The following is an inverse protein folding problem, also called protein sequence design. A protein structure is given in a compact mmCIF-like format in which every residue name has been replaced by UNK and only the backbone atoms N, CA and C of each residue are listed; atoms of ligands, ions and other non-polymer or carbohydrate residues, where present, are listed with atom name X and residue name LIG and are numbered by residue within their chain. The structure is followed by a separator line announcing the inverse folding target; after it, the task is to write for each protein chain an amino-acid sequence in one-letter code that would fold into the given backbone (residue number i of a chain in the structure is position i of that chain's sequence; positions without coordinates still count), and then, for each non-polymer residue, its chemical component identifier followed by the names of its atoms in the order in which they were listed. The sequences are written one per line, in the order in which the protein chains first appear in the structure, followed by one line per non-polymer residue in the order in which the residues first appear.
data_IF_307273902378
#
_entry.id   IF_307273902378
#
_cell.length_a   1.000
_cell.length_b   1.000
_cell.length_c   1.000
_cell.angle_alpha   90.00
_cell.angle_beta   90.00
_cell.angle_gamma   90.00
#
_symmetry.space_group_name_H-M   'P 1'
#
loop_
_entity.id
_entity.type
_entity.pdbx_description
1 polymer ?
#
# COMPACT_ATOMS: atom_id res chain seq x y z
N UNK A 1 32.49 -37.02 -9.89
CA UNK A 1 32.90 -35.72 -9.59
C UNK A 1 31.83 -35.68 -8.22
N UNK A 2 32.27 -35.89 -6.70
CA UNK A 2 32.11 -35.82 -5.72
C UNK A 2 31.61 -33.99 -5.83
N UNK A 3 30.69 -33.41 -5.67
CA UNK A 3 30.53 -32.16 -5.37
C UNK A 3 30.70 -31.93 -3.87
N UNK A 4 31.60 -31.25 -3.41
CA UNK A 4 31.42 -31.06 -1.74
C UNK A 4 30.63 -29.87 -1.55
N UNK A 5 29.84 -30.51 -1.22
CA UNK A 5 28.61 -29.39 -0.30
C UNK A 5 29.23 -28.57 0.37
N UNK A 6 29.48 -27.58 0.79
CA UNK A 6 29.50 -26.56 1.53
C UNK A 6 28.99 -26.84 2.99
N UNK A 7 29.61 -27.31 4.39
CA UNK A 7 28.39 -27.34 5.44
C UNK A 7 27.88 -25.93 5.54
N UNK A 8 28.63 -24.86 5.33
CA UNK A 8 27.88 -23.53 5.89
C UNK A 8 27.15 -23.07 4.81
N UNK A 9 25.84 -22.69 5.57
CA UNK A 9 25.50 -21.75 4.65
C UNK A 9 25.42 -20.61 4.71
N UNK A 10 25.74 -19.85 3.37
CA UNK A 10 26.57 -18.63 2.87
C UNK A 10 25.52 -17.50 2.08
N UNK A 11 24.43 -17.09 2.74
CA UNK A 11 23.72 -16.11 2.67
C UNK A 11 24.03 -15.16 1.07
N UNK A 12 25.00 -14.55 1.34
CA UNK A 12 25.50 -13.04 0.76
C UNK A 12 26.21 -13.94 -0.97
N UNK A 13 26.62 -15.82 -0.89
CA UNK A 13 26.56 -15.94 -1.90
C UNK A 13 25.32 -16.52 -2.81
N UNK A 14 24.47 -17.43 -2.01
CA UNK A 14 23.30 -18.05 -2.48
C UNK A 14 22.25 -17.58 -2.78
N UNK A 15 21.90 -16.76 -1.83
CA UNK A 15 20.70 -16.05 -2.28
C UNK A 15 20.54 -15.18 -3.15
N UNK A 16 21.71 -14.33 -3.47
CA UNK A 16 21.40 -13.35 -5.10
C UNK A 16 21.67 -14.47 -6.10
N UNK A 17 22.26 -15.33 -6.05
CA UNK A 17 22.35 -16.14 -7.41
C UNK A 17 20.61 -16.76 -7.40
N UNK A 18 19.67 -17.54 -6.88
CA UNK A 18 18.90 -18.23 -6.56
C UNK A 18 17.37 -16.78 -6.86
N UNK A 19 18.36 -15.74 -6.19
CA UNK A 19 16.81 -14.63 -7.07
C UNK A 19 16.84 -13.75 -8.04
N UNK A 20 17.73 -14.31 -8.58
CA UNK A 20 18.42 -13.79 -10.22
C UNK A 20 17.86 -15.05 -10.99
N UNK A 21 17.92 -16.51 -10.80
CA UNK A 21 17.50 -17.23 -11.75
C UNK A 21 15.87 -17.06 -11.38
N UNK A 22 15.46 -17.17 -10.32
CA UNK A 22 14.23 -16.52 -10.38
C UNK A 22 13.25 -15.78 -10.42
N UNK A 23 13.90 -14.20 -11.25
CA UNK A 23 13.75 -13.51 -12.02
C UNK A 23 13.50 -14.08 -13.68
N UNK A 24 14.72 -14.47 -13.96
CA UNK A 24 14.90 -15.03 -15.21
C UNK A 24 14.03 -15.84 -15.87
N UNK A 25 13.73 -16.82 -14.85
CA UNK A 25 12.36 -17.91 -15.02
C UNK A 25 10.83 -17.35 -14.61
N UNK A 26 11.16 -16.15 -14.31
CA UNK A 26 9.56 -15.16 -14.04
C UNK A 26 9.17 -16.39 -12.90
N UNK A 27 9.26 -16.91 -11.90
CA UNK A 27 9.32 -18.12 -11.45
C UNK A 27 8.02 -17.54 -10.63
N UNK A 28 7.90 -16.53 -10.01
CA UNK A 28 6.29 -16.19 -9.73
C UNK A 28 5.20 -15.23 -10.15
N UNK A 29 5.32 -15.27 -11.79
CA UNK A 29 4.39 -14.67 -12.42
C UNK A 29 3.58 -15.21 -13.15
N UNK A 30 2.47 -14.68 -12.41
CA UNK A 30 0.76 -15.37 -12.86
C UNK A 30 -0.07 -15.09 -14.52
N UNK A 31 -0.48 -16.21 -15.13
CA UNK A 31 -1.12 -15.17 -16.35
C UNK A 31 -1.78 -15.11 -15.93
N UNK A 32 -2.62 -14.11 -16.98
CA UNK A 32 -3.81 -13.51 -16.91
C UNK A 32 -4.55 -14.55 -17.07
N UNK A 33 -4.74 -15.49 -17.80
CA UNK A 33 -5.68 -16.48 -17.62
C UNK A 33 -5.22 -18.32 -17.08
N UNK A 34 -5.78 -18.78 -16.20
CA UNK A 34 -5.03 -19.69 -15.26
C UNK A 34 -6.20 -20.77 -15.28
N UNK A 35 -6.38 -22.57 -15.29
CA UNK A 35 -6.93 -22.98 -14.73
C UNK A 35 -6.67 -24.06 -13.80
N UNK A 36 -7.44 -24.54 -12.97
CA UNK A 36 -7.43 -25.63 -11.69
C UNK A 36 -7.71 -24.36 -10.25
N UNK A 37 -7.41 -24.80 -9.09
CA UNK A 37 -6.73 -24.03 -7.96
C UNK A 37 -6.34 -22.91 -8.18
N UNK A 38 -6.82 -21.71 -7.47
CA UNK A 38 -6.36 -20.29 -7.59
C UNK A 38 -6.55 -20.02 -6.11
N UNK A 39 -5.36 -19.41 -5.35
CA UNK A 39 -4.97 -18.16 -4.77
C UNK A 39 -4.72 -16.69 -4.92
N UNK A 40 -5.83 -15.74 -4.02
CA UNK A 40 -5.18 -14.65 -3.93
C UNK A 40 -4.82 -14.06 -2.90
N UNK A 41 -2.99 -14.14 -2.35
CA UNK A 41 -2.75 -13.50 -1.51
C UNK A 41 -2.30 -11.88 -1.12
N UNK A 42 -3.16 -11.69 -0.36
CA UNK A 42 -2.74 -10.02 -0.45
C UNK A 42 -2.33 -9.48 1.01
N UNK A 43 -1.14 -8.91 0.85
CA UNK A 43 -0.90 -7.88 2.43
C UNK A 43 -1.01 -6.65 1.71
N UNK A 44 -1.09 -6.02 3.29
CA UNK A 44 -0.87 -4.73 3.20
C UNK A 44 -0.12 -3.81 2.62
N UNK A 45 -0.39 -2.96 1.67
CA UNK A 45 0.64 -2.53 0.99
C UNK A 45 1.54 -1.42 1.41
N UNK A 46 3.05 -1.24 1.83
CA UNK A 46 3.44 -0.11 2.53
C UNK A 46 3.65 1.06 1.84
N UNK A 47 3.60 1.96 3.04
CA UNK A 47 3.50 3.46 2.67
C UNK A 47 5.20 3.45 1.91
N UNK A 48 5.59 4.09 0.95
CA UNK A 48 6.59 4.40 0.60
C UNK A 48 7.32 5.30 1.40
N UNK A 49 7.81 5.44 2.91
CA UNK A 49 8.36 6.85 3.36
C UNK A 49 9.62 6.32 4.00
N UNK A 50 10.39 5.18 2.96
CA UNK A 50 11.87 5.44 3.39
C UNK A 50 12.26 4.21 3.80
N UNK A 51 12.57 4.06 4.50
CA UNK A 51 13.08 2.33 4.83
C UNK A 51 12.65 1.08 5.27
N UNK A 52 12.24 0.08 5.39
CA UNK A 52 11.77 -1.11 5.50
C UNK A 52 11.80 -1.08 7.01
N UNK A 53 11.05 -1.69 7.72
CA UNK A 53 11.34 -1.99 9.19
C UNK A 53 10.97 -3.65 9.45
N UNK A 54 11.38 -3.68 10.77
CA UNK A 54 10.89 -5.60 11.42
C UNK A 54 9.31 -5.75 11.50
N UNK A 55 8.46 -4.56 11.37
CA UNK A 55 7.09 -4.74 10.88
C UNK A 55 7.05 -5.14 9.49
N UNK A 56 7.43 -4.48 8.76
CA UNK A 56 7.40 -4.87 7.05
C UNK A 56 8.04 -6.73 6.82
N UNK A 57 8.83 -6.81 7.53
CA UNK A 57 9.35 -8.24 7.67
C UNK A 57 8.30 -9.13 8.07
N UNK A 58 7.68 -8.80 9.04
CA UNK A 58 6.92 -9.66 9.65
C UNK A 58 5.27 -9.93 8.70
N UNK A 59 5.07 -8.92 8.19
CA UNK A 59 3.65 -8.49 7.72
C UNK A 59 3.94 -9.47 6.54
N UNK A 60 4.98 -9.37 5.52
CA UNK A 60 5.17 -9.77 4.34
C UNK A 60 5.89 -11.15 4.31
N UNK A 61 6.49 -11.79 5.27
CA UNK A 61 6.71 -13.13 5.48
C UNK A 61 5.88 -14.15 5.73
N UNK A 62 4.87 -13.60 6.84
CA UNK A 62 3.23 -14.43 6.92
C UNK A 62 2.78 -14.71 5.16
N UNK A 63 2.31 -13.93 4.55
CA UNK A 63 1.47 -13.81 3.21
C UNK A 63 2.70 -14.53 2.60
N UNK A 64 3.92 -14.61 1.99
CA UNK A 64 4.87 -15.45 1.76
C UNK A 64 5.02 -16.82 2.26
N UNK A 65 4.92 -17.19 3.30
CA UNK A 65 4.60 -18.62 3.78
C UNK A 65 3.13 -19.50 3.21
N UNK A 66 2.50 -18.58 3.05
CA UNK A 66 1.30 -19.20 2.97
C UNK A 66 0.96 -19.06 1.45
N UNK A 67 1.76 -18.32 0.91
CA UNK A 67 1.73 -18.01 -1.03
C UNK A 67 2.85 -19.48 -1.14
N UNK A 68 3.74 -20.23 -0.43
CA UNK A 68 4.69 -20.89 -0.77
C UNK A 68 3.61 -22.15 -0.46
N UNK A 69 3.63 -22.27 0.18
CA UNK A 69 2.43 -23.51 1.00
C UNK A 69 1.94 -23.59 -0.17
N UNK A 70 0.58 -22.74 -0.41
CA UNK A 70 -0.44 -23.16 -1.94
C UNK A 70 0.50 -23.33 -3.01
N UNK A 71 1.32 -22.77 -3.10
CA UNK A 71 2.08 -23.12 -4.73
C UNK A 71 2.95 -25.03 -4.50
N UNK A 72 3.26 -25.30 -3.07
CA UNK A 72 3.77 -26.83 -3.18
C UNK A 72 2.39 -27.62 -2.67
N UNK A 73 1.14 -27.39 -3.25
CA UNK A 73 0.17 -27.82 -3.10
C UNK A 73 -0.15 -28.24 -4.32
N UNK A 74 0.68 -27.62 -5.06
CA UNK A 74 -0.02 -27.20 -7.44
C UNK A 74 -0.76 -26.37 -7.41
N UNK A 75 -1.41 -25.24 -6.28
CA UNK A 75 -2.08 -24.05 -6.87
C UNK A 75 -1.76 -23.18 -7.53
N UNK A 76 -2.35 -22.30 -8.25
CA UNK A 76 -2.00 -20.91 -8.77
C UNK A 76 -1.74 -19.78 -7.64
N UNK A 77 -1.10 -19.16 -7.38
CA UNK A 77 -1.11 -18.32 -6.37
C UNK A 77 -1.03 -16.44 -6.86
N UNK A 78 -1.79 -15.97 -6.28
CA UNK A 78 -1.21 -14.77 -7.22
C UNK A 78 -0.95 -13.92 -5.85
N UNK A 79 0.44 -13.02 -5.54
CA UNK A 79 0.50 -12.63 -4.66
C UNK A 79 1.36 -11.17 -5.22
N UNK A 80 0.72 -9.90 -4.87
CA UNK A 80 0.84 -9.07 -5.67
C UNK A 80 1.61 -8.13 -4.80
N UNK A 81 2.26 -6.92 -5.26
CA UNK A 81 2.85 -5.94 -4.56
C UNK A 81 2.43 -4.34 -4.93
N UNK A 82 1.78 -3.66 -4.19
CA UNK A 82 1.66 -2.64 -4.45
C UNK A 82 2.35 -1.47 -3.09
N UNK A 83 1.97 0.34 -3.88
CA UNK A 83 2.85 0.91 -2.54
C UNK A 83 0.88 1.92 -2.65
N UNK A 84 0.90 2.01 -1.36
CA UNK A 84 0.31 3.29 -1.04
C UNK A 84 0.75 4.65 -1.39
N UNK A 85 0.82 5.47 -1.77
CA UNK A 85 1.60 5.98 -2.04
C UNK A 85 0.86 8.07 -2.29
N UNK A 86 -0.43 7.59 -1.99
CA UNK A 86 -0.84 9.44 -1.47
C UNK A 86 -1.00 9.60 -0.18
N UNK A 87 -0.67 11.03 -0.02
CA UNK A 87 -0.88 11.87 1.28
C UNK A 87 -0.30 12.37 1.61
N UNK A 88 -0.20 13.36 3.11
CA UNK A 88 0.62 13.93 3.03
C UNK A 88 1.88 13.57 3.66
N UNK A 89 1.84 12.47 4.50
CA UNK A 89 3.42 12.44 4.88
C UNK A 89 4.21 12.15 3.93
N UNK A 90 3.99 11.73 2.17
CA UNK A 90 4.90 12.09 0.99
C UNK A 90 5.24 13.66 0.87
N UNK A 91 4.02 14.19 0.82
CA UNK A 91 4.37 15.65 0.67
C UNK A 91 4.97 16.79 1.50
N UNK A 92 4.79 16.35 2.94
CA UNK A 92 5.75 17.07 3.57
C UNK A 92 6.94 16.45 4.27
N UNK A 93 7.82 15.18 3.67
CA UNK A 93 8.58 15.11 3.48
C UNK A 93 9.71 15.85 2.69
N UNK A 94 8.44 16.01 1.49
CA UNK A 94 9.50 16.52 -0.19
C UNK A 94 9.23 17.94 -0.07
N UNK A 95 8.51 18.76 1.33
CA UNK A 95 8.88 19.93 1.84
C UNK A 95 9.97 20.10 2.43
N UNK A 96 10.09 19.12 3.72
CA UNK A 96 11.36 19.39 4.57
C UNK A 96 12.79 19.07 3.91
N UNK A 97 12.37 18.19 3.25
CA UNK A 97 13.65 17.96 1.86
C UNK A 97 14.03 18.68 0.51
N UNK A 98 13.12 19.66 0.57
CA UNK A 98 13.01 20.87 -0.79
C UNK A 98 13.07 19.93 -1.94
N UNK A 99 12.58 18.80 -1.86
CA UNK A 99 12.09 17.83 -3.24
C UNK A 99 11.03 17.76 -3.64
N UNK A 100 10.51 17.72 -4.87
CA UNK A 100 9.02 17.56 -5.41
C UNK A 100 8.63 15.96 -5.10
N UNK A 101 7.17 16.12 -4.77
CA UNK A 101 6.62 15.04 -3.90
C UNK A 101 6.59 13.81 -5.05
N UNK A 102 6.72 13.56 -5.84
CA UNK A 102 6.64 12.81 -7.06
C UNK A 102 8.42 11.88 -6.91
N UNK A 103 9.40 12.88 -6.77
CA UNK A 103 10.54 12.59 -6.70
C UNK A 103 10.86 11.63 -5.89
N UNK A 104 10.35 12.24 -4.58
CA UNK A 104 10.63 11.40 -3.04
C UNK A 104 10.56 10.33 -3.53
N UNK A 105 8.46 10.14 -3.87
CA UNK A 105 7.75 9.28 -3.81
C UNK A 105 8.55 7.75 -4.17
N UNK A 106 8.55 8.39 -5.55
CA UNK A 106 9.31 7.17 -6.10
C UNK A 106 10.80 6.67 -5.96
N UNK A 107 11.82 7.94 -5.50
CA UNK A 107 12.98 6.96 -4.98
C UNK A 107 12.91 6.33 -3.48
N UNK A 108 11.80 6.71 -2.89
CA UNK A 108 11.31 5.62 -1.96
C UNK A 108 10.65 3.94 -2.36
N UNK A 109 10.07 4.40 -3.56
CA UNK A 109 9.42 3.25 -3.57
C UNK A 109 10.92 2.16 -4.11
N UNK A 110 11.48 2.62 -5.28
CA UNK A 110 12.42 1.99 -5.95
C UNK A 110 13.54 1.69 -4.90
N UNK A 111 14.16 2.10 -3.30
CA UNK A 111 14.67 1.71 -2.40
C UNK A 111 14.22 0.99 -1.76
N UNK A 112 12.95 0.51 -1.56
CA UNK A 112 12.02 -0.21 -0.87
C UNK A 112 12.08 -1.52 -1.50
N UNK A 113 11.86 -1.42 -2.72
CA UNK A 113 11.59 -2.59 -3.86
C UNK A 113 12.38 -3.53 -3.23
N UNK A 114 13.89 -2.35 -3.64
CA UNK A 114 15.31 -3.71 -3.34
C UNK A 114 15.68 -4.08 -2.23
N UNK A 115 14.65 -3.61 -1.13
CA UNK A 115 15.30 -4.36 0.24
C UNK A 115 14.16 -5.71 0.02
N UNK A 116 12.77 -4.93 -0.03
CA UNK A 116 11.86 -6.41 -0.75
C UNK A 116 12.48 -7.61 -1.13
N UNK A 117 12.77 -7.40 -2.57
CA UNK A 117 13.18 -8.25 -3.31
C UNK A 117 14.63 -9.02 -2.74
N UNK A 118 15.78 -8.31 -1.58
CA UNK A 118 16.25 -9.15 -0.89
C UNK A 118 15.80 -10.29 0.22
N UNK A 119 14.50 -9.98 0.49
CA UNK A 119 13.81 -10.74 1.85
C UNK A 119 13.49 -11.84 0.71
N UNK A 120 13.60 -11.82 -0.40
CA UNK A 120 13.34 -13.24 -1.30
C UNK A 120 11.51 -13.87 -1.26
N UNK A 121 10.74 -12.81 -1.02
CA UNK A 121 9.78 -12.88 -1.02
C UNK A 121 8.97 -13.60 -2.54
N UNK A 122 8.29 -14.28 -2.68
CA UNK A 122 7.52 -15.04 -3.68
C UNK A 122 6.67 -13.97 -4.51
N UNK A 123 6.84 -12.67 -4.53
CA UNK A 123 5.58 -11.70 -5.25
C UNK A 123 5.77 -11.45 -6.85
N UNK A 124 4.84 -11.30 -7.44
CA UNK A 124 4.80 -11.22 -9.05
C UNK A 124 4.61 -9.87 -8.78
N UNK A 125 6.16 -9.60 -9.06
CA UNK A 125 6.54 -8.01 -9.24
C UNK A 125 6.27 -7.37 -11.18
N UNK A 126 5.60 -8.25 -11.90
CA UNK A 126 5.79 -7.87 -12.80
C UNK A 126 3.67 -6.89 -12.52
N UNK A 127 3.03 -7.46 -11.53
CA UNK A 127 2.15 -6.88 -10.98
C UNK A 127 1.88 -5.68 -10.03
N UNK A 128 3.52 -5.24 -10.33
CA UNK A 128 3.41 -4.02 -8.91
C UNK A 128 2.64 -2.94 -9.92
N UNK A 129 2.33 -1.78 -8.42
CA UNK A 129 1.52 -0.95 -8.52
C UNK A 129 2.01 0.09 -7.84
N UNK A 130 1.48 1.57 -8.01
CA UNK A 130 1.39 2.24 -7.03
C UNK A 130 0.26 3.18 -7.32
N UNK A 131 -0.45 3.94 -6.37
CA UNK A 131 -1.52 3.98 -5.82
C UNK A 131 -1.99 5.66 -6.54
N UNK A 132 -0.34 6.29 -6.63
CA UNK A 132 -0.30 7.98 -7.10
C UNK A 132 -0.18 7.74 -8.93
N UNK A 133 -0.11 6.28 -9.55
CA UNK A 133 -0.30 6.49 -10.77
C UNK A 133 -1.62 6.58 -11.69
N UNK A 134 -0.99 7.48 -12.82
CA UNK A 134 -2.86 7.53 -13.60
C UNK A 134 -3.29 6.41 -13.81
N UNK A 135 -2.73 4.76 -14.07
CA UNK A 135 -3.58 3.78 -14.05
C UNK A 135 -4.05 3.15 -12.80
N UNK A 136 -3.46 3.55 -11.88
CA UNK A 136 -4.69 2.80 -10.43
C UNK A 136 -5.09 4.15 -10.41
N UNK A 137 -5.47 5.45 -10.24
CA UNK A 137 -6.12 6.51 -9.59
C UNK A 137 -7.29 6.81 -10.08
N UNK A 138 -6.96 6.35 -11.78
CA UNK A 138 -8.49 6.74 -12.55
C UNK A 138 -9.88 5.55 -12.44
N UNK A 139 -9.53 4.30 -11.88
CA UNK A 139 -10.03 3.54 -11.35
C UNK A 139 -11.37 4.15 -10.04
N UNK A 140 -10.09 4.72 -9.33
CA UNK A 140 -10.68 5.33 -8.03
C UNK A 140 -11.88 6.48 -8.01
N UNK A 141 -11.22 7.66 -9.11
CA UNK A 141 -12.21 8.38 -9.89
C UNK A 141 -13.47 8.18 -10.62
N UNK A 142 -13.24 7.18 -11.58
CA UNK A 142 -14.53 6.09 -11.89
C UNK A 142 -15.43 5.79 -11.07
N UNK A 143 -14.99 4.97 -9.79
CA UNK A 143 -15.73 4.66 -8.55
C UNK A 143 -16.08 5.89 -8.13
N UNK A 144 -15.64 6.94 -7.65
CA UNK A 144 -16.55 8.13 -6.81
C UNK A 144 -17.27 8.34 -7.87
N UNK A 145 -17.24 9.08 -9.39
CA UNK A 145 -17.93 8.88 -9.98
C UNK A 145 -19.35 8.23 -10.31
N UNK A 146 -19.50 6.78 -10.01
CA UNK A 146 -20.21 6.16 -9.96
C UNK A 146 -21.30 6.21 -8.41
N UNK A 147 -20.76 6.58 -7.71
CA UNK A 147 -20.83 6.58 -6.38
C UNK A 147 -22.02 8.05 -6.40
N UNK A 148 -21.17 9.14 -7.15
CA UNK A 148 -22.17 10.12 -7.09
C UNK A 148 -23.10 10.15 -7.99
N UNK A 149 -23.29 9.60 -9.21
CA UNK A 149 -24.53 9.01 -9.83
C UNK A 149 -25.22 8.63 -8.60
N UNK A 150 -25.13 7.93 -8.13
CA UNK A 150 -25.78 7.06 -7.33
C UNK A 150 -26.82 7.95 -6.09
N UNK A 151 -26.04 8.68 -6.24
CA UNK A 151 -26.46 9.30 -4.24
C UNK A 151 -25.79 8.94 -2.69
N UNK A 152 -25.22 8.32 -3.37
CA UNK A 152 -24.78 8.00 -2.06
C UNK A 152 -23.02 8.68 -1.90
N UNK A 153 -22.76 9.77 -2.89
CA UNK A 153 -21.91 10.80 -2.84
C UNK A 153 -22.36 12.49 -2.54
N UNK A 154 -22.57 12.97 -1.52
CA UNK A 154 -23.02 14.72 -1.86
C UNK A 154 -21.96 15.35 -1.53
N UNK A 155 -22.29 16.96 -2.13
CA UNK A 155 -21.20 18.13 -1.68
C UNK A 155 -22.01 18.77 -0.95
N UNK A 156 -21.53 19.61 0.35
CA UNK A 156 -22.30 20.23 1.35
C UNK A 156 -21.11 21.33 1.70
N UNK A 157 -21.10 22.47 2.00
CA UNK A 157 -20.44 23.05 2.61
C UNK A 157 -20.13 23.07 4.35
N UNK A 158 -19.14 22.84 5.14
CA UNK A 158 -18.80 22.25 6.03
C UNK A 158 -17.50 22.96 6.86
N UNK A 159 -17.64 23.40 8.06
CA UNK A 159 -16.64 23.85 9.12
C UNK A 159 -15.36 22.63 8.80
N UNK A 160 -14.77 23.47 8.67
CA UNK A 160 -13.10 22.38 8.80
C UNK A 160 -12.20 23.03 9.98
N UNK A 161 -11.42 22.13 10.93
CA UNK A 161 -10.50 22.46 11.31
C UNK A 161 -9.13 23.11 10.35
N UNK A 162 -8.61 23.85 10.60
CA UNK A 162 -7.64 24.58 9.13
C UNK A 162 -6.22 24.62 9.63
N UNK A 163 -5.25 24.37 9.43
CA UNK A 163 -3.94 24.44 9.76
C UNK A 163 -3.59 25.54 8.67
N UNK A 164 -3.30 27.37 9.31
CA UNK A 164 -2.88 27.91 8.43
C UNK A 164 -0.67 27.52 7.94
N UNK A 165 -0.10 26.93 8.89
CA UNK A 165 1.03 26.31 8.31
C UNK A 165 1.55 25.68 7.39
N UNK A 166 0.59 24.12 7.92
CA UNK A 166 0.83 23.15 7.47
C UNK A 166 -0.64 23.48 5.64
N UNK A 167 -1.18 24.21 5.29
CA UNK A 167 -2.19 24.48 4.81
C UNK A 167 -2.79 23.44 4.66
N UNK A 168 -3.44 22.88 5.33
CA UNK A 168 -4.28 21.62 5.04
C UNK A 168 -5.40 21.72 6.26
N UNK A 169 -6.23 20.56 6.47
CA UNK A 169 -7.43 20.28 6.95
C UNK A 169 -6.96 19.42 7.95
N UNK A 170 -7.52 19.40 9.39
CA UNK A 170 -7.37 18.74 10.49
C UNK A 170 -8.53 17.76 10.85
N UNK A 171 -8.35 16.84 11.06
CA UNK A 171 -9.43 15.60 12.06
C UNK A 171 -9.17 16.36 13.13
N UNK A 172 -10.39 15.57 13.99
CA UNK A 172 -10.49 16.41 15.09
C UNK A 172 -9.69 15.93 16.25
N UNK A 173 -8.78 14.28 16.33
CA UNK A 173 -8.02 13.90 16.58
C UNK A 173 -6.65 14.42 16.43
N UNK A 174 -6.20 15.30 15.20
CA UNK A 174 -4.90 16.05 15.21
C UNK A 174 -5.30 17.15 15.37
N UNK A 175 -5.96 17.83 15.74
CA UNK A 175 -5.93 19.21 16.83
C UNK A 175 -5.93 19.31 18.50
N UNK A 176 -5.15 19.36 18.91
CA UNK A 176 -4.87 19.55 20.69
C UNK A 176 -4.47 20.41 21.08
N UNK A 177 -5.14 20.73 21.82
CA UNK A 177 -5.40 21.87 22.77
C UNK A 177 -5.70 23.45 21.87
N UNK A 178 -6.23 22.63 20.79
CA UNK A 178 -6.74 24.12 20.00
C UNK A 178 -5.57 24.08 19.13
N UNK A 179 -4.26 23.42 18.69
CA UNK A 179 -3.47 23.57 17.84
C UNK A 179 -3.19 22.26 17.26
N UNK A 180 -2.67 22.49 16.22
CA UNK A 180 -2.14 21.11 14.78
C UNK A 180 -1.30 20.43 15.37
N UNK A 181 -1.47 19.11 15.37
CA UNK A 181 -0.45 18.24 16.43
C UNK A 181 1.05 18.43 15.77
N UNK A 182 0.80 18.69 14.83
CA UNK A 182 2.52 18.84 13.91
C UNK A 182 2.98 20.00 13.92
N UNK A 183 2.21 21.16 13.23
CA UNK A 183 2.79 22.70 13.48
C UNK A 183 2.77 23.36 14.71
N UNK A 184 2.02 22.72 15.53
CA UNK A 184 1.57 23.82 16.39
C UNK A 184 0.93 24.80 16.65
N UNK A 185 0.21 25.23 15.12
CA UNK A 185 -0.25 27.05 15.00
C UNK A 185 -1.82 26.20 15.53
N UNK A 186 -2.27 27.81 15.66
CA UNK A 186 -3.50 27.68 16.28
C UNK A 186 -4.30 27.39 14.57
N UNK A 187 -5.70 26.45 15.32
CA UNK A 187 -6.19 26.07 14.41
C UNK A 187 -7.33 26.94 14.24
N UNK A 188 -7.63 27.37 12.51
CA UNK A 188 -8.60 28.32 12.43
C UNK A 188 -9.97 27.25 11.80
N UNK A 189 -11.07 28.23 12.19
CA UNK A 189 -12.19 27.20 11.64
C UNK A 189 -12.90 27.88 10.20
N UNK A 190 -12.67 27.04 9.32
CA UNK A 190 -13.10 27.43 7.83
C UNK A 190 -14.30 26.77 7.09
N UNK A 191 -14.71 27.68 6.60
CA UNK A 191 -16.39 26.72 5.66
C UNK A 191 -15.46 26.17 4.66
N UNK A 192 -15.24 25.28 3.82
CA UNK A 192 -14.93 24.82 2.59
C UNK A 192 -16.21 23.42 2.08
N UNK A 193 -16.37 23.66 1.10
CA UNK A 193 -17.19 22.39 0.01
C UNK A 193 -16.23 21.27 -0.20
N UNK A 194 -16.65 20.20 0.65
CA UNK A 194 -16.88 19.07 1.03
C UNK A 194 -18.03 18.05 0.22
N UNK A 195 -17.07 16.61 -0.38
CA UNK A 195 -17.26 15.74 -0.39
C UNK A 195 -17.69 14.62 0.74
N UNK A 196 -18.59 14.37 0.97
CA UNK A 196 -19.27 12.98 1.91
C UNK A 196 -20.23 12.33 1.28
N UNK A 197 -19.73 10.59 2.17
CA UNK A 197 -20.29 9.46 1.50
C UNK A 197 -21.87 9.15 2.79
N UNK A 198 -22.52 8.91 2.02
CA UNK A 198 -23.56 8.36 2.99
C UNK A 198 -23.81 7.21 3.52
N UNK A 199 -22.65 6.98 4.39
CA UNK A 199 -22.10 5.57 5.24
C UNK A 199 -22.78 4.92 6.08
N UNK A 200 -23.40 6.55 6.92
CA UNK A 200 -24.42 5.92 8.00
C UNK A 200 -25.96 4.94 7.60
N UNK A 201 -26.28 4.90 6.22
CA UNK A 201 -27.66 4.72 5.21
C UNK A 201 -27.33 3.45 5.40
N UNK A 202 -26.05 2.49 5.63
CA UNK A 202 -25.53 1.15 5.85
C UNK A 202 -25.33 0.44 6.94
N UNK A 203 -25.37 1.28 8.55
CA UNK A 203 -24.98 1.08 9.68
C UNK A 203 -25.95 0.22 10.21
N UNK A 204 -27.49 -0.30 9.83
CA UNK A 204 -27.94 -1.30 10.06
C UNK A 204 -27.73 -2.37 9.37
N UNK A 205 -27.99 -2.44 7.98
CA UNK A 205 -27.87 -3.72 6.99
C UNK A 205 -26.22 -4.33 7.72
N UNK A 206 -24.67 -3.48 7.59
CA UNK A 206 -23.73 -4.11 8.48
C UNK A 206 -23.93 -4.56 9.65
N UNK A 207 -24.71 -3.81 10.65
CA UNK A 207 -24.74 -4.92 11.75
C UNK A 207 -25.61 -5.94 11.80
N UNK A 208 -26.57 -6.20 10.85
CA UNK A 208 -27.14 -7.19 10.89
C UNK A 208 -26.13 -8.23 9.95
N UNK A 209 -25.58 -8.27 9.00
CA UNK A 209 -24.93 -8.89 8.76
C UNK A 209 -23.51 -9.70 9.16
N UNK A 210 -23.22 -8.54 10.32
CA UNK A 210 -22.33 -9.64 11.04
C UNK A 210 -22.52 -11.21 11.86
N UNK A 211 -24.10 -11.32 11.53
CA UNK A 211 -24.31 -12.56 12.30
C UNK A 211 -23.94 -13.78 10.80
N UNK A 212 -23.49 -13.38 9.69
CA UNK A 212 -23.41 -14.18 8.97
C UNK A 212 -21.94 -14.63 8.37
N UNK A 213 -20.89 -13.99 9.36
CA UNK A 213 -19.35 -13.80 9.09
C UNK A 213 -18.80 -15.37 9.64
#
# INVERSE_FOLDING_TARGET
MTTHIDPEYQASAIEPTVQQDWEARKAFKVADSVEGPRRYILSMFPYPSGKLHMGHVRNYTIGDVISRFHRLKGETVLQPMGWDAFGLPAENAAIAHQVAPAKWTFENIAYMRDQLKKLGLSVDWDREFATCTPEYYRWEQWLFVQLYKKGLIYRKLSTVNWDPVDQTVLANEQVENGRGWRSGALVEKRDIPMYYFRITDYAQELLDDLDTL
#
